data_IF_794866806050
#
_entry.id   IF_794866806050
#
_cell.length_a   1.000
_cell.length_b   1.000
_cell.length_c   1.000
_cell.angle_alpha   90.00
_cell.angle_beta   90.00
_cell.angle_gamma   90.00
#
_symmetry.space_group_name_H-M   'P 1'
#
loop_
_entity.id
_entity.type
_entity.pdbx_description
1 polymer ?
#
# COMPACT_ATOMS: atom_id res chain seq x y z
N UNK A 1 7.92 13.33 0.14
CA UNK A 1 8.74 12.48 1.26
C UNK A 1 8.17 11.89 2.22
N UNK A 2 8.63 10.46 2.38
CA UNK A 2 7.67 10.13 3.31
C UNK A 2 7.15 10.40 5.08
N UNK A 3 8.43 11.05 5.27
CA UNK A 3 7.96 11.84 7.09
C UNK A 3 7.25 12.95 6.78
N UNK A 4 7.34 13.64 5.56
CA UNK A 4 6.24 14.30 5.41
C UNK A 4 4.74 14.49 5.71
N UNK A 5 4.43 13.19 4.83
CA UNK A 5 3.01 12.38 4.44
C UNK A 5 2.73 11.76 5.86
N UNK A 6 3.69 11.45 6.74
CA UNK A 6 3.47 10.72 7.74
C UNK A 6 2.97 12.01 8.93
N UNK A 7 3.31 13.11 8.75
CA UNK A 7 3.45 14.19 9.51
C UNK A 7 1.89 14.79 9.25
N UNK A 8 1.55 15.19 7.82
CA UNK A 8 -0.11 15.28 7.53
C UNK A 8 -0.55 14.52 7.70
N UNK A 9 -0.65 13.08 7.86
CA UNK A 9 -1.55 12.26 8.32
C UNK A 9 -1.81 12.30 9.56
N UNK A 10 -0.76 12.31 10.43
CA UNK A 10 -1.57 12.82 12.14
C UNK A 10 -1.78 13.59 12.26
N UNK A 11 -1.56 14.82 11.59
CA UNK A 11 -2.02 16.16 12.20
C UNK A 11 -3.96 15.68 11.31
N UNK A 12 -3.94 15.34 10.54
CA UNK A 12 -5.24 15.38 9.90
C UNK A 12 -6.05 14.33 10.54
N UNK A 13 -5.88 13.38 11.19
CA UNK A 13 -6.29 12.44 12.69
C UNK A 13 -6.49 12.91 13.68
N UNK A 14 -5.62 13.64 13.86
CA UNK A 14 -5.51 14.70 15.58
C UNK A 14 -6.71 15.78 15.05
N UNK A 15 -6.23 16.25 14.04
CA UNK A 15 -7.19 17.45 14.10
C UNK A 15 -8.69 17.34 13.76
N UNK A 16 -9.45 16.10 13.36
CA UNK A 16 -10.14 16.24 12.65
C UNK A 16 -11.72 15.80 13.79
N UNK A 17 -12.42 17.03 14.03
CA UNK A 17 -13.32 16.86 15.19
C UNK A 17 -14.23 16.10 14.21
N UNK A 18 -14.58 15.49 13.05
CA UNK A 18 -15.43 15.02 12.56
C UNK A 18 -16.19 13.56 13.46
N UNK A 19 -14.77 13.38 13.57
CA UNK A 19 -14.76 11.70 14.46
C UNK A 19 -15.10 11.16 16.25
N UNK A 20 -15.46 10.62 16.66
CA UNK A 20 -15.29 10.13 17.90
C UNK A 20 -14.12 9.94 18.38
N UNK A 21 -13.89 10.18 19.55
CA UNK A 21 -12.04 9.92 20.34
C UNK A 21 -12.13 8.74 19.64
N UNK A 22 -12.89 7.48 20.09
CA UNK A 22 -12.35 5.93 20.06
C UNK A 22 -12.37 5.98 18.51
N UNK A 23 -13.02 6.18 17.15
CA UNK A 23 -12.30 6.57 15.82
C UNK A 23 -11.02 6.91 15.65
N UNK A 24 -11.14 8.29 16.53
CA UNK A 24 -9.40 8.89 16.49
C UNK A 24 -8.35 8.14 17.09
N UNK A 25 -8.33 7.25 18.03
CA UNK A 25 -7.25 6.61 18.40
C UNK A 25 -7.11 4.89 17.62
N UNK A 26 -8.12 4.63 17.00
CA UNK A 26 -8.21 3.39 16.40
C UNK A 26 -7.15 4.31 14.78
N UNK A 27 -7.51 5.45 14.49
CA UNK A 27 -7.05 5.97 13.53
C UNK A 27 -5.72 6.36 13.24
N UNK A 28 -4.99 6.85 15.00
CA UNK A 28 -3.65 6.76 15.54
C UNK A 28 -3.22 5.56 15.37
N UNK A 29 -3.41 4.49 15.82
CA UNK A 29 -3.14 3.05 15.72
C UNK A 29 -2.70 2.43 14.28
N UNK A 30 -3.25 3.13 13.39
CA UNK A 30 -3.32 2.40 12.10
C UNK A 30 -1.79 3.18 11.45
N UNK A 31 -1.88 4.64 11.98
CA UNK A 31 -0.25 5.10 11.23
C UNK A 31 0.91 4.20 11.67
N UNK A 32 1.31 4.31 12.97
CA UNK A 32 2.50 3.71 13.00
C UNK A 32 2.50 2.21 12.92
N UNK A 33 2.02 1.57 12.23
CA UNK A 33 2.02 0.13 11.58
C UNK A 33 2.64 0.29 10.02
N UNK A 34 1.75 1.27 9.30
CA UNK A 34 2.15 1.19 7.70
C UNK A 34 3.09 2.14 7.53
N UNK A 35 3.16 3.19 8.56
CA UNK A 35 4.39 3.92 8.41
C UNK A 35 5.67 3.05 8.51
N UNK A 36 5.78 2.45 9.79
CA UNK A 36 7.02 1.21 10.08
C UNK A 36 7.33 0.52 8.46
N UNK A 37 6.13 0.07 8.09
CA UNK A 37 6.15 -0.76 7.16
C UNK A 37 6.70 -0.04 5.30
N UNK A 38 6.62 1.06 5.44
CA UNK A 38 6.59 2.20 4.15
C UNK A 38 8.49 2.35 4.93
N UNK A 39 8.76 2.18 5.85
CA UNK A 39 10.46 2.29 6.01
C UNK A 39 10.90 1.39 6.39
N UNK A 40 10.49 0.13 6.20
CA UNK A 40 11.07 -1.37 5.96
C UNK A 40 11.24 -1.11 4.77
N UNK A 41 10.09 -0.95 3.72
CA UNK A 41 10.36 -1.02 2.06
C UNK A 41 11.74 -0.01 1.46
N UNK A 42 11.49 1.26 1.97
CA UNK A 42 12.54 2.03 1.87
C UNK A 42 13.81 1.47 2.58
N UNK A 43 14.39 0.94 3.42
CA UNK A 43 15.20 0.15 4.05
C UNK A 43 15.67 -1.11 3.06
N UNK A 44 14.77 -1.93 2.59
CA UNK A 44 14.98 -2.59 1.65
C UNK A 44 15.81 -2.33 -0.52
N UNK A 45 15.62 -0.76 -0.04
CA UNK A 45 16.34 -0.45 -1.37
C UNK A 45 14.91 -0.15 -2.57
N UNK A 46 13.62 -0.25 -2.27
CA UNK A 46 12.61 0.37 -2.57
C UNK A 46 12.48 1.84 -3.25
N UNK A 47 12.30 1.97 -4.45
CA UNK A 47 12.03 3.02 -4.96
C UNK A 47 11.30 4.39 -4.09
N UNK A 48 11.99 5.49 -3.68
CA UNK A 48 11.36 6.28 -2.57
C UNK A 48 9.63 6.63 -2.98
N UNK A 49 9.96 7.19 -4.39
CA UNK A 49 7.97 7.59 -4.59
C UNK A 49 7.36 6.50 -4.87
N UNK A 50 7.63 5.14 -5.05
CA UNK A 50 6.70 4.03 -5.39
C UNK A 50 5.81 3.94 -3.62
N UNK A 51 7.25 3.68 -2.56
CA UNK A 51 7.05 3.65 -1.04
C UNK A 51 5.89 4.81 -0.63
N UNK A 52 6.51 6.40 -1.02
CA UNK A 52 5.22 7.13 -0.45
C UNK A 52 4.41 6.66 -1.35
N UNK A 53 4.03 6.97 -2.53
CA UNK A 53 2.75 6.43 -3.00
C UNK A 53 1.79 5.30 -2.51
N UNK A 54 2.76 4.33 -1.73
CA UNK A 54 2.13 2.91 -1.30
C UNK A 54 1.48 3.97 0.09
N UNK A 55 2.02 4.61 0.95
CA UNK A 55 2.19 5.11 2.22
C UNK A 55 0.77 6.26 1.81
N UNK A 56 0.56 6.97 0.77
CA UNK A 56 -0.25 8.09 0.66
C UNK A 56 -1.97 7.64 0.35
N UNK A 57 -1.88 6.08 -0.63
CA UNK A 57 -3.00 5.54 -1.15
C UNK A 57 -3.42 4.86 0.43
N UNK A 58 -2.80 4.39 0.94
CA UNK A 58 -3.25 3.44 2.40
C UNK A 58 -3.62 4.68 3.29
N UNK A 59 -3.30 5.99 3.58
CA UNK A 59 -3.59 7.25 4.20
C UNK A 59 -4.81 8.12 3.77
N UNK A 60 -5.15 7.73 2.21
CA UNK A 60 -6.61 8.03 1.40
C UNK A 60 -7.68 6.98 2.00
N UNK A 61 -7.70 5.77 2.56
CA UNK A 61 -8.54 4.92 3.17
C UNK A 61 -8.44 5.04 4.77
N UNK A 62 -7.64 5.82 5.21
CA UNK A 62 -7.80 6.12 6.81
C UNK A 62 -8.91 6.41 7.61
N UNK A 63 -9.62 7.73 7.06
CA UNK A 63 -10.72 8.17 7.07
C UNK A 63 -11.96 7.36 7.23
N UNK A 64 -11.86 6.42 6.96
CA UNK A 64 -13.01 5.25 6.50
C UNK A 64 -12.91 4.52 7.85
N UNK A 65 -11.81 4.06 8.52
CA UNK A 65 -11.60 3.27 9.84
C UNK A 65 -12.06 3.63 11.33
N UNK A 66 -13.24 3.51 11.52
CA UNK A 66 -14.00 3.82 12.42
C UNK A 66 -14.20 2.20 13.48
N UNK A 67 -13.47 1.15 13.58
CA UNK A 67 -13.87 0.11 14.15
C UNK A 67 -12.55 -0.90 14.43
N UNK A 68 -12.47 -1.53 15.43
CA UNK A 68 -11.21 -2.70 15.50
C UNK A 68 -11.61 -3.73 14.66
N UNK A 69 -12.12 -3.92 14.13
CA UNK A 69 -12.40 -4.73 12.64
C UNK A 69 -11.79 -4.04 11.41
N UNK A 70 -12.22 -2.79 11.18
CA UNK A 70 -11.18 -2.00 10.22
C UNK A 70 -10.12 -1.66 10.19
N UNK A 71 -9.66 -1.36 11.39
CA UNK A 71 -7.92 -1.54 11.48
C UNK A 71 -7.53 -2.64 11.27
N UNK A 72 -8.14 -3.97 11.73
CA UNK A 72 -7.46 -5.08 11.03
C UNK A 72 -7.58 -5.30 9.62
N UNK A 73 -8.75 -4.83 9.08
CA UNK A 73 -8.55 -4.89 7.53
C UNK A 73 -7.86 -3.70 6.61
N UNK A 74 -7.59 -2.54 7.55
CA UNK A 74 -6.81 -1.60 7.04
C UNK A 74 -5.51 -1.98 7.49
N UNK A 75 -4.77 -2.77 7.96
CA UNK A 75 -3.19 -3.05 8.67
C UNK A 75 -3.00 -4.54 7.67
N UNK A 76 -4.08 -4.78 6.78
CA UNK A 76 -3.69 -6.40 5.94
C UNK A 76 -2.80 -5.39 4.76
N UNK A 77 -1.76 -6.56 4.74
CA UNK A 77 -0.63 -6.09 3.05
C UNK A 77 -1.57 -6.20 1.95
N UNK A 78 -1.87 -5.73 1.38
CA UNK A 78 -2.29 -5.96 0.09
C UNK A 78 -2.16 -6.63 -0.87
N UNK A 79 -2.12 -7.96 -0.76
CA UNK A 79 -2.02 -9.38 -1.84
C UNK A 79 -3.40 -9.72 -2.39
N UNK A 80 -3.01 -10.14 -3.73
CA UNK A 80 -4.36 -9.82 -4.34
C UNK A 80 -4.52 -11.06 -4.33
N UNK A 81 -5.62 -11.71 -4.74
CA UNK A 81 -6.72 -13.18 -4.81
C UNK A 81 -5.92 -13.86 -5.65
N UNK A 82 -6.02 -15.05 -6.12
CA UNK A 82 -5.39 -15.90 -7.02
C UNK A 82 -6.82 -16.34 -7.52
N UNK A 83 -7.72 -16.67 -8.38
CA UNK A 83 -8.80 -17.23 -8.77
C UNK A 83 -8.86 -17.34 -10.59
N UNK A 84 -9.22 -18.91 -11.02
CA UNK A 84 -9.51 -19.30 -12.39
C UNK A 84 -8.37 -18.73 -13.13
N UNK A 85 -7.06 -18.92 -12.93
CA UNK A 85 -5.78 -18.48 -13.49
C UNK A 85 -4.97 -17.00 -13.56
N UNK A 86 -6.17 -16.01 -12.20
CA UNK A 86 -6.44 -14.78 -12.83
C UNK A 86 -5.59 -14.13 -11.58
N UNK A 87 -5.09 -12.93 -11.52
CA UNK A 87 -5.14 -12.17 -9.64
C UNK A 87 -6.16 -11.29 -9.72
N UNK A 88 -6.70 -11.27 -8.60
CA UNK A 88 -7.79 -10.11 -8.50
C UNK A 88 -8.06 -9.30 -6.86
N UNK A 89 -8.15 -8.51 -7.25
CA UNK A 89 -8.61 -7.30 -6.14
C UNK A 89 -9.69 -7.15 -5.68
N UNK A 90 -10.62 -7.92 -6.34
CA UNK A 90 -12.22 -6.86 -5.93
C UNK A 90 -12.40 -7.55 -4.30
N UNK A 91 -13.14 -6.56 -3.74
CA UNK A 91 -13.51 -6.40 -2.50
C UNK A 91 -12.85 -6.73 -1.63
N UNK A 92 -10.86 -5.95 -1.56
CA UNK A 92 -10.12 -6.04 -0.39
C UNK A 92 -9.86 -4.56 -0.06
N UNK A 93 -10.66 -4.18 0.97
CA UNK A 93 -10.29 -3.04 1.92
C UNK A 93 -9.04 -2.50 1.73
N UNK A 94 -8.94 -1.05 1.34
CA UNK A 94 -7.95 -0.77 1.91
C UNK A 94 -6.81 -1.02 1.09
N UNK A 95 -6.68 -1.54 0.40
CA UNK A 95 -6.01 -2.02 -1.44
C UNK A 95 -5.14 -0.82 -2.03
N UNK A 96 -3.48 -1.26 -2.15
CA UNK A 96 -3.16 -0.15 -2.31
C UNK A 96 -1.67 -1.26 -3.89
N UNK A 97 -2.25 -0.73 -4.80
CA UNK A 97 -1.88 -1.55 -5.85
C UNK A 97 -0.51 -0.95 -5.75
N UNK A 98 0.16 -0.15 -5.20
CA UNK A 98 1.58 0.45 -4.56
C UNK A 98 2.16 -0.96 -3.80
N UNK A 99 1.47 -1.26 -3.10
CA UNK A 99 2.07 -2.15 -1.99
C UNK A 99 1.90 -3.48 -2.84
N UNK A 100 1.22 -3.83 -3.66
CA UNK A 100 1.22 -5.15 -4.44
C UNK A 100 2.22 -5.08 -5.74
N UNK A 101 2.69 -4.41 -6.01
CA UNK A 101 3.87 -4.29 -6.66
C UNK A 101 4.98 -4.29 -6.36
N UNK A 102 5.32 -3.79 -4.74
CA UNK A 102 6.60 -3.57 -3.71
C UNK A 102 6.59 -5.22 -3.64
N UNK A 103 5.81 -5.71 -3.29
CA UNK A 103 5.64 -7.25 -3.10
C UNK A 103 5.51 -8.23 -3.75
N UNK A 104 5.61 -8.03 -5.76
CA UNK A 104 5.68 -8.34 -6.42
C UNK A 104 7.24 -8.06 -6.67
N UNK A 105 7.38 -7.47 -6.59
CA UNK A 105 9.06 -7.52 -6.60
C UNK A 105 10.11 -7.55 -5.89
N UNK A 106 9.48 -7.88 -4.53
CA UNK A 106 10.37 -8.80 -3.67
C UNK A 106 9.99 -10.34 -3.76
N UNK A 107 8.92 -11.02 -4.21
CA UNK A 107 8.64 -11.57 -4.46
C UNK A 107 9.42 -12.48 -5.67
N UNK A 108 9.59 -11.33 -6.83
CA UNK A 108 10.84 -11.76 -7.67
C UNK A 108 12.01 -11.76 -8.01
N UNK A 109 12.33 -11.17 -6.68
CA UNK A 109 13.97 -11.61 -6.21
C UNK A 109 13.96 -13.29 -5.50
N UNK A 110 13.31 -14.01 -5.17
CA UNK A 110 12.81 -15.31 -4.45
C UNK A 110 12.66 -15.85 -5.25
N UNK A 111 12.34 -15.86 -6.75
CA UNK A 111 11.89 -16.76 -7.76
C UNK A 111 11.51 -16.64 -8.79
N UNK A 112 11.64 -17.06 -9.66
CA UNK A 112 10.60 -16.50 -11.06
C UNK A 112 8.89 -16.76 -10.90
N UNK A 113 8.23 -15.57 -11.33
CA UNK A 113 6.61 -15.29 -10.82
C UNK A 113 6.18 -16.85 -11.93
N UNK A 114 5.10 -17.08 -11.57
CA UNK A 114 4.23 -17.75 -12.48
C UNK A 114 3.53 -16.80 -13.57
N UNK A 115 3.44 -17.06 -14.48
CA UNK A 115 2.89 -16.41 -15.77
C UNK A 115 2.00 -15.31 -15.32
N UNK A 116 0.58 -15.49 -14.46
CA UNK A 116 0.00 -14.75 -14.13
C UNK A 116 0.52 -14.05 -13.20
N UNK A 117 1.11 -14.12 -12.40
CA UNK A 117 2.02 -12.88 -11.77
C UNK A 117 2.98 -11.96 -11.92
N UNK A 118 3.60 -12.70 -13.18
CA UNK A 118 4.06 -11.95 -13.96
C UNK A 118 3.40 -10.79 -14.82
N UNK A 119 2.41 -11.28 -15.43
CA UNK A 119 1.51 -10.35 -16.29
C UNK A 119 1.23 -9.23 -15.26
N UNK A 120 0.96 -9.98 -13.81
CA UNK A 120 0.45 -8.94 -13.13
C UNK A 120 1.11 -7.55 -13.11
N UNK A 121 2.31 -8.41 -12.44
CA UNK A 121 3.33 -7.02 -11.64
C UNK A 121 3.73 -6.36 -13.16
N UNK A 122 4.03 -6.92 -14.35
CA UNK A 122 3.90 -6.05 -15.52
C UNK A 122 2.80 -4.89 -15.80
N UNK A 123 1.63 -5.25 -15.61
CA UNK A 123 0.43 -4.75 -15.53
C UNK A 123 0.37 -3.12 -14.53
N UNK A 124 1.03 -3.93 -13.69
CA UNK A 124 1.35 -2.62 -12.18
C UNK A 124 2.54 -1.54 -12.37
N UNK A 125 3.53 -2.31 -12.69
CA UNK A 125 4.75 -1.78 -13.33
C UNK A 125 4.51 -0.49 -14.18
N UNK A 126 3.73 -0.57 -15.35
CA UNK A 126 3.39 -0.28 -15.95
C UNK A 126 2.31 1.21 -15.88
N UNK A 127 1.46 0.91 -15.11
CA UNK A 127 0.46 1.67 -14.56
C UNK A 127 0.97 2.42 -13.62
N UNK A 128 2.37 2.31 -12.75
CA UNK A 128 2.72 3.24 -11.50
C UNK A 128 4.03 3.53 -11.95
N UNK A 129 4.59 3.52 -12.49
CA UNK A 129 6.08 3.70 -13.28
C UNK A 129 6.12 3.69 -14.45
N UNK A 130 5.33 4.47 -15.47
CA UNK A 130 4.93 4.87 -16.85
C UNK A 130 6.47 5.18 -17.52
N UNK A 131 7.05 6.27 -16.75
CA UNK A 131 8.39 6.60 -17.72
C UNK A 131 9.72 5.51 -17.56
N UNK A 132 9.09 4.93 -16.25
CA UNK A 132 11.04 3.31 -16.21
C UNK A 132 10.19 2.56 -17.37
N UNK A 133 8.77 2.44 -17.60
CA UNK A 133 8.16 0.91 -18.35
C UNK A 133 8.60 1.96 -19.53
N UNK A 134 8.91 2.79 -20.48
CA UNK A 134 9.17 3.30 -21.52
C UNK A 134 10.59 2.98 -21.81
N UNK A 135 11.34 3.23 -20.76
CA UNK A 135 12.69 2.79 -20.99
C UNK A 135 13.02 1.67 -20.75
N UNK A 136 12.15 0.57 -20.72
CA UNK A 136 12.98 -1.01 -20.86
C UNK A 136 12.07 -1.91 -22.00
N UNK A 137 12.94 -1.97 -23.01
CA UNK A 137 12.11 -2.99 -23.96
C UNK A 137 11.77 -4.29 -22.99
N UNK A 138 10.99 -4.83 -22.65
CA UNK A 138 10.55 -6.21 -22.63
C UNK A 138 9.84 -7.10 -23.10
#
# INVERSE_FOLDING_TARGET
MLDFEYAKALVEVVLDTTCSEKEREVRLECLTPIFGRANAYLKKGFLPNVVEAFFVRKMEGLPLVSTKQDMQDFLKVSTPHYFGGKFTVSNIPYYSEEEELLLWSETSLRGPLITAGYERYMELFKKILPQKAEQINF
#
